data_IF_790701763004
#
_entry.id   IF_790701763004
#
_cell.length_a   1.000
_cell.length_b   1.000
_cell.length_c   1.000
_cell.angle_alpha   90.00
_cell.angle_beta   90.00
_cell.angle_gamma   90.00
#
_symmetry.space_group_name_H-M   'P 1'
#
loop_
_entity.id
_entity.type
_entity.pdbx_description
1 polymer ?
#
# COMPACT_ATOMS: atom_id res chain seq x y z
N UNK A 1 11.06 8.42 17.21
CA UNK A 1 10.37 7.10 16.99
C UNK A 1 8.87 6.96 16.49
N UNK A 2 8.29 6.71 18.18
CA UNK A 2 6.95 6.67 17.86
C UNK A 2 5.67 7.86 18.09
N UNK A 3 6.53 9.10 18.08
CA UNK A 3 5.61 9.89 18.41
C UNK A 3 5.65 11.00 16.62
N UNK A 4 6.94 10.78 15.79
CA UNK A 4 7.01 11.07 14.72
C UNK A 4 5.72 9.73 13.66
N UNK A 5 6.02 9.08 13.70
CA UNK A 5 4.94 8.06 13.39
C UNK A 5 3.29 8.20 13.19
N UNK A 6 2.83 8.85 14.60
CA UNK A 6 1.65 8.93 15.32
C UNK A 6 1.79 10.71 14.45
N UNK A 7 2.57 11.55 14.43
CA UNK A 7 2.33 12.26 13.86
C UNK A 7 1.99 12.39 11.92
N UNK A 8 3.03 11.17 11.35
CA UNK A 8 2.47 10.98 10.30
C UNK A 8 1.42 10.35 9.55
N UNK A 9 0.71 9.57 10.69
CA UNK A 9 -0.31 8.68 10.51
C UNK A 9 -1.63 10.00 10.74
N UNK A 10 -1.56 11.25 11.94
CA UNK A 10 -2.22 12.06 11.75
C UNK A 10 -2.57 13.00 10.23
N UNK A 11 -1.24 13.23 10.01
CA UNK A 11 -1.26 14.28 9.10
C UNK A 11 -2.22 13.67 7.44
N UNK A 12 -1.55 12.24 7.56
CA UNK A 12 -2.36 11.73 6.25
C UNK A 12 -3.91 11.34 6.60
N UNK A 13 -4.39 11.04 7.83
CA UNK A 13 -5.80 10.84 8.26
C UNK A 13 -6.16 12.77 8.06
N UNK A 14 -5.37 13.94 8.35
CA UNK A 14 -6.22 14.81 8.04
C UNK A 14 -6.62 15.28 6.67
N UNK A 15 -5.40 14.97 5.95
CA UNK A 15 -5.48 15.31 4.59
C UNK A 15 -6.48 14.77 3.66
N UNK A 16 -6.97 13.60 4.16
CA UNK A 16 -7.55 12.66 3.61
C UNK A 16 -9.07 13.30 4.22
N UNK A 17 -9.05 14.02 5.34
CA UNK A 17 -10.49 14.75 5.63
C UNK A 17 -10.73 15.73 5.04
N UNK A 18 -9.89 16.58 5.17
CA UNK A 18 -10.04 18.01 4.53
C UNK A 18 -9.54 18.06 2.76
N UNK A 19 -9.41 17.07 2.28
CA UNK A 19 -9.20 16.96 0.79
C UNK A 19 -11.08 17.57 0.20
N UNK A 20 -11.08 18.85 -0.82
CA UNK A 20 -12.79 18.49 -1.26
C UNK A 20 -13.47 17.45 -1.90
N UNK A 21 -12.45 16.43 -2.54
CA UNK A 21 -13.19 14.85 -2.73
C UNK A 21 -12.06 13.88 -2.35
N UNK A 22 -12.02 13.17 -1.76
CA UNK A 22 -11.45 12.16 -0.96
C UNK A 22 -11.21 11.02 -2.18
N UNK A 23 -9.98 10.64 -1.77
CA UNK A 23 -9.59 10.09 -3.38
C UNK A 23 -9.81 8.60 -2.69
N UNK A 24 -10.65 7.65 -4.38
CA UNK A 24 -10.92 6.63 -3.63
C UNK A 24 -9.47 5.60 -3.27
N UNK A 25 -8.54 5.43 -4.10
CA UNK A 25 -7.56 4.98 -4.00
C UNK A 25 -6.13 5.44 -3.68
N UNK A 26 -5.32 5.52 -2.29
CA UNK A 26 -4.31 5.66 -2.07
C UNK A 26 -2.82 4.73 -1.86
N UNK A 27 -2.05 5.42 -2.88
CA UNK A 27 -0.92 3.99 -2.64
C UNK A 27 0.23 4.86 -1.46
N UNK A 28 0.81 3.79 -0.75
CA UNK A 28 1.51 4.56 0.32
C UNK A 28 2.82 3.39 0.18
N UNK A 29 4.20 4.11 0.70
CA UNK A 29 5.49 3.37 0.44
C UNK A 29 6.29 3.68 1.53
N UNK A 30 6.86 3.23 1.93
CA UNK A 30 8.07 3.34 3.42
C UNK A 30 7.32 3.06 4.71
N UNK A 31 6.71 2.26 4.35
CA UNK A 31 5.58 2.21 5.49
C UNK A 31 6.50 1.88 7.00
N UNK A 32 7.23 0.79 6.89
CA UNK A 32 8.21 0.46 7.65
C UNK A 32 7.48 0.24 9.06
N UNK A 33 6.20 -0.95 8.47
CA UNK A 33 5.68 -1.44 9.64
C UNK A 33 5.41 -3.35 9.30
N UNK A 34 5.48 -3.58 10.66
CA UNK A 34 5.56 -5.11 11.11
C UNK A 34 3.91 -5.64 11.17
N UNK A 35 2.76 -4.51 11.37
CA UNK A 35 1.25 -4.04 10.94
C UNK A 35 0.97 -3.93 9.74
N UNK A 36 0.23 -4.36 8.56
CA UNK A 36 -0.90 -3.04 7.95
C UNK A 36 -1.12 -1.74 8.56
N UNK A 37 -0.73 -0.68 7.82
CA UNK A 37 -1.21 0.52 8.62
C UNK A 37 -3.43 0.58 8.64
N UNK A 38 -3.60 1.71 9.30
CA UNK A 38 -5.22 2.02 9.18
C UNK A 38 -5.13 3.13 9.32
N UNK A 39 -6.24 3.34 8.16
CA UNK A 39 -7.04 4.68 7.42
C UNK A 39 -8.50 4.96 7.87
N UNK A 40 -9.10 5.56 8.31
CA UNK A 40 -10.32 5.92 8.78
C UNK A 40 -11.12 5.71 7.72
N UNK A 41 -11.70 5.02 7.21
CA UNK A 41 -12.82 4.91 5.60
C UNK A 41 -11.95 4.26 4.82
N UNK A 42 -11.28 3.55 4.94
CA UNK A 42 -10.43 2.69 3.73
C UNK A 42 -10.31 1.62 4.45
N UNK A 43 -9.97 0.58 3.48
CA UNK A 43 -9.21 -1.19 3.51
C UNK A 43 -8.49 -0.50 3.36
N UNK A 44 -7.59 -1.81 3.99
CA UNK A 44 -6.10 -2.14 3.44
C UNK A 44 -5.53 -3.27 3.12
N UNK A 45 -4.79 -2.67 1.75
CA UNK A 45 -4.30 -4.26 0.89
C UNK A 45 -2.96 -3.89 1.07
N UNK A 46 -2.09 -4.23 1.64
CA UNK A 46 -0.86 -4.49 2.14
C UNK A 46 0.31 -5.66 1.40
N UNK A 47 1.83 -5.25 0.81
CA UNK A 47 2.55 -6.36 0.56
C UNK A 47 2.34 -7.49 1.70
N UNK A 48 2.96 -8.61 2.20
CA UNK A 48 3.66 -9.12 3.24
C UNK A 48 4.77 -8.68 3.41
N UNK A 49 5.37 -8.60 4.79
CA UNK A 49 6.34 -7.90 5.32
C UNK A 49 7.48 -9.14 4.78
N UNK A 50 8.37 -8.18 3.66
CA UNK A 50 9.02 -9.00 3.04
C UNK A 50 10.71 -8.78 4.05
N UNK A 51 10.86 -8.71 5.01
CA UNK A 51 11.51 -7.68 5.77
C UNK A 51 12.26 -9.40 6.63
N UNK A 52 12.27 -10.45 6.55
CA UNK A 52 12.97 -11.52 6.96
C UNK A 52 13.92 -12.45 6.27
N UNK A 53 13.47 -12.32 4.77
CA UNK A 53 13.93 -13.35 3.89
C UNK A 53 15.39 -13.03 3.94
N UNK A 54 16.19 -11.70 4.09
CA UNK A 54 17.62 -11.59 4.04
C UNK A 54 17.98 -10.78 5.05
N UNK A 55 17.91 -11.33 6.20
CA UNK A 55 18.86 -11.14 7.60
C UNK A 55 19.32 -9.57 7.94
N UNK A 56 18.89 -8.76 7.35
CA UNK A 56 19.94 -7.19 7.60
C UNK A 56 19.02 -6.46 6.82
N UNK A 57 18.06 -5.77 7.06
CA UNK A 57 17.28 -4.63 7.08
C UNK A 57 15.53 -4.88 7.55
N UNK A 58 15.04 -3.60 7.83
CA UNK A 58 13.74 -3.67 7.85
C UNK A 58 13.03 -3.59 7.00
N UNK A 59 11.78 -4.46 6.01
CA UNK A 59 11.16 -3.93 5.00
C UNK A 59 10.63 -2.71 5.12
N UNK A 60 10.66 -2.20 3.88
CA UNK A 60 10.16 -1.15 3.94
C UNK A 60 8.97 -0.98 3.65
N UNK A 61 8.38 -2.05 3.00
CA UNK A 61 6.97 -1.90 3.30
C UNK A 61 5.91 -0.96 2.12
N UNK A 62 4.75 -1.92 1.08
CA UNK A 62 3.98 -0.94 0.60
C UNK A 62 2.59 -1.25 1.04
N UNK A 63 1.78 -0.33 0.64
CA UNK A 63 0.74 -0.61 0.93
C UNK A 63 -0.40 0.21 -0.12
N UNK A 64 -1.66 -0.72 -0.04
CA UNK A 64 -3.00 0.44 -0.98
C UNK A 64 -4.31 0.68 0.01
N UNK A 65 -4.32 1.76 0.44
CA UNK A 65 -5.41 1.97 0.99
C UNK A 65 -6.58 2.35 -0.29
N UNK A 66 -7.80 1.17 0.31
CA UNK A 66 -9.44 1.39 -0.70
C UNK A 66 -10.32 2.02 -0.26
N UNK A 67 -11.32 3.12 -1.26
CA UNK A 67 -12.33 3.74 -0.23
C UNK A 67 -13.24 1.94 0.32
N UNK A 68 -13.82 2.36 1.43
CA UNK A 68 -15.04 1.38 2.02
C UNK A 68 -15.86 1.75 0.65
N UNK A 69 -16.74 0.24 0.19
CA UNK A 69 -17.22 -0.04 -1.02
C UNK A 69 -16.73 -0.18 -2.49
N UNK A 70 -15.41 0.02 -2.29
CA UNK A 70 -14.74 -0.19 -3.97
C UNK A 70 -14.76 -1.27 -3.54
N UNK A 71 -15.16 -2.49 -4.40
CA UNK A 71 -14.96 -3.91 -4.38
C UNK A 71 -13.32 -4.14 -5.45
N UNK A 72 -12.54 -4.89 -4.62
CA UNK A 72 -11.08 -4.83 -5.38
C UNK A 72 -10.90 -6.68 -4.61
N UNK A 73 -10.05 -7.35 -5.22
CA UNK A 73 -9.43 -8.12 -5.23
C UNK A 73 -7.80 -8.27 -5.28
N UNK A 74 -7.16 -8.41 -4.12
CA UNK A 74 -5.46 -8.74 -4.46
C UNK A 74 -5.08 -9.42 -5.13
N UNK A 75 -4.14 -9.11 -5.75
CA UNK A 75 -3.60 -9.91 -7.06
C UNK A 75 -2.17 -10.04 -6.27
N UNK A 76 -1.91 -11.61 -6.70
CA UNK A 76 -0.27 -12.12 -6.48
C UNK A 76 1.03 -11.90 -7.74
N UNK A 77 2.00 -11.43 -6.73
CA UNK A 77 2.59 -11.07 -7.88
C UNK A 77 3.84 -12.07 -8.12
N UNK A 78 4.29 -12.59 -9.23
CA UNK A 78 5.34 -13.65 -9.64
C UNK A 78 6.51 -13.07 -8.91
N UNK A 79 6.82 -12.08 -8.80
CA UNK A 79 8.22 -10.73 -8.84
C UNK A 79 7.84 -10.59 -7.62
N UNK A 80 7.18 -11.29 -6.26
CA UNK A 80 7.34 -11.30 -4.87
C UNK A 80 8.28 -11.95 -4.79
N UNK A 81 9.76 -11.80 -3.72
CA UNK A 81 10.30 -12.31 -3.67
C UNK A 81 11.64 -12.66 -4.37
N UNK A 82 11.81 -12.39 -5.82
CA UNK A 82 12.96 -13.01 -7.08
C UNK A 82 13.37 -11.77 -7.27
N UNK A 83 12.94 -10.11 -6.74
CA UNK A 83 13.65 -9.00 -7.28
C UNK A 83 13.50 -8.32 -5.43
N UNK A 84 14.97 -7.17 -5.85
CA UNK A 84 15.04 -6.53 -4.76
C UNK A 84 13.68 -5.43 -4.86
N UNK A 85 12.74 -5.64 -5.36
CA UNK A 85 10.94 -4.63 -5.65
C UNK A 85 10.32 -5.37 -4.38
N UNK A 86 9.98 -4.18 -3.66
CA UNK A 86 8.56 -4.06 -3.25
C UNK A 86 7.56 -3.35 -3.85
N UNK A 87 6.40 -4.59 -3.67
CA UNK A 87 5.07 -4.70 -4.27
C UNK A 87 4.06 -5.44 -3.95
N UNK A 88 2.62 -4.35 -4.27
CA UNK A 88 1.15 -4.68 -3.69
C UNK A 88 0.49 -4.57 -5.31
N UNK A 89 0.09 -5.15 -5.92
CA UNK A 89 -0.85 -5.64 -6.77
C UNK A 89 -2.19 -5.68 -6.40
N UNK A 90 -3.04 -4.44 -7.20
CA UNK A 90 -4.53 -4.83 -6.62
C UNK A 90 -5.42 -4.21 -7.70
N UNK A 91 -6.16 -5.49 -8.18
CA UNK A 91 -7.57 -5.18 -8.81
C UNK A 91 -8.82 -4.31 -8.46
N UNK A 92 -9.33 -3.20 -9.17
CA UNK A 92 -10.35 -2.91 -8.33
C UNK A 92 -11.15 -2.75 -9.69
N UNK A 93 -12.75 -3.28 -9.08
CA UNK A 93 -13.97 -3.81 -10.22
C UNK A 93 -14.33 -2.33 -10.65
N UNK A 94 -14.73 -1.39 -11.52
CA UNK A 94 -15.70 -0.64 -11.75
C UNK A 94 -16.44 -1.41 -12.89
N UNK A 95 -17.83 -0.56 -12.30
CA UNK A 95 -19.11 -1.10 -13.17
C UNK A 95 -19.75 -2.02 -12.39
N UNK A 96 -21.37 -1.91 -12.84
CA UNK A 96 -22.27 -2.99 -11.75
C UNK A 96 -22.34 -4.42 -12.66
N UNK A 97 -21.42 -4.81 -13.56
CA UNK A 97 -21.09 -5.58 -14.30
C UNK A 97 -19.78 -6.68 -14.01
N UNK A 98 -19.22 -6.22 -13.55
CA UNK A 98 -17.86 -6.94 -13.43
C UNK A 98 -16.98 -7.29 -14.50
N UNK A 99 -16.72 -6.57 -15.62
CA UNK A 99 -16.42 -6.18 -16.86
C UNK A 99 -15.00 -5.15 -17.25
N UNK A 100 -15.17 -4.32 -16.48
CA UNK A 100 -13.92 -3.21 -16.48
C UNK A 100 -13.28 -3.29 -15.32
N UNK A 101 -12.25 -3.28 -15.15
CA UNK A 101 -11.28 -3.37 -14.06
C UNK A 101 -10.34 -2.42 -14.19
N UNK A 102 -9.46 -1.70 -13.24
CA UNK A 102 -7.97 -1.28 -12.99
C UNK A 102 -7.12 -1.95 -12.29
N UNK A 103 -6.17 -2.36 -12.53
CA UNK A 103 -4.88 -2.69 -11.58
C UNK A 103 -4.20 -1.61 -11.60
N UNK A 104 -3.87 -1.86 -10.17
CA UNK A 104 -2.99 -0.96 -9.65
C UNK A 104 -1.73 -1.71 -9.51
N UNK A 105 -0.56 -1.22 -9.59
CA UNK A 105 0.79 -1.45 -9.06
C UNK A 105 1.70 -0.75 -8.00
N UNK A 106 1.40 -0.74 -6.71
CA UNK A 106 2.46 0.04 -5.96
C UNK A 106 3.48 -0.47 -6.10
N UNK A 107 4.54 0.25 -6.69
CA UNK A 107 6.53 -0.67 -6.41
C UNK A 107 7.13 0.15 -6.05
N UNK A 108 7.70 -0.25 -4.81
CA UNK A 108 9.40 0.46 -4.35
C UNK A 108 10.45 -0.14 -4.27
N UNK A 109 11.14 0.52 -4.90
CA UNK A 109 12.17 0.09 -5.16
C UNK A 109 13.78 1.27 -3.87
N UNK A 110 14.32 0.44 -3.21
CA UNK A 110 15.05 0.42 -2.26
C UNK A 110 16.45 1.25 -3.64
N UNK A 111 16.28 2.59 -3.43
CA UNK A 111 17.50 3.34 -4.02
C UNK A 111 18.98 2.72 -4.03
N UNK A 112 19.31 2.05 -2.96
CA UNK A 112 20.58 1.23 -2.57
C UNK A 112 20.86 0.10 -3.56
N UNK A 113 19.09 -0.32 -4.08
CA UNK A 113 19.35 -1.38 -4.95
C UNK A 113 19.47 -0.82 -6.17
N UNK A 114 20.16 -0.14 -6.86
CA UNK A 114 20.27 0.37 -8.09
C UNK A 114 21.67 -0.05 -9.41
N UNK A 115 22.16 -0.95 -8.35
CA UNK A 115 23.37 -1.20 -9.28
C UNK A 115 23.29 -2.26 -9.86
#
# INVERSE_FOLDING_TARGET
MALERRCRKALLQQTVRTAAEPPDIIMIQETHMEDPPKLLGYRTHASPPSGRMHGKGAAQGVCTFIRKGITFTPLESPLQGATSLELCATEIVIGKRDRESLTFVNVYRNPQHRG
#
